data_IF_469329426329
#
_entry.id   IF_469329426329
#
_cell.length_a   1.000
_cell.length_b   1.000
_cell.length_c   1.000
_cell.angle_alpha   90.00
_cell.angle_beta   90.00
_cell.angle_gamma   90.00
#
_symmetry.space_group_name_H-M   'P 1'
#
loop_
_entity.id
_entity.type
_entity.pdbx_description
1 polymer ?
#
# COMPACT_ATOMS: atom_id res chain seq x y z
N UNK A 1 10.10 2.27 -7.22
CA UNK A 1 8.47 2.26 -7.01
C UNK A 1 7.71 1.91 -8.38
N UNK A 2 7.04 1.11 -8.27
CA UNK A 2 5.94 1.26 -9.74
C UNK A 2 4.53 1.59 -9.35
N UNK A 3 3.59 2.25 -10.12
CA UNK A 3 2.27 2.04 -10.30
C UNK A 3 1.84 3.28 -9.25
N UNK A 4 2.83 3.98 -8.55
CA UNK A 4 2.24 5.06 -7.87
C UNK A 4 1.96 6.33 -8.46
N UNK A 5 2.66 6.47 -9.66
CA UNK A 5 2.35 7.50 -10.52
C UNK A 5 1.18 8.07 -11.06
N UNK A 6 0.27 6.78 -11.47
CA UNK A 6 -0.60 6.92 -12.67
C UNK A 6 -2.16 7.21 -11.31
N UNK A 7 -1.59 6.66 -10.48
CA UNK A 7 -2.74 6.53 -8.72
C UNK A 7 -2.50 8.64 -9.05
N UNK A 8 -1.90 8.79 -8.28
CA UNK A 8 -1.58 10.34 -8.27
C UNK A 8 -2.27 11.20 -9.71
N UNK A 9 -1.67 10.77 -11.07
CA UNK A 9 -2.66 11.77 -11.73
C UNK A 9 -3.93 11.35 -11.45
N UNK A 10 -4.56 10.39 -11.47
CA UNK A 10 -5.84 9.52 -11.47
C UNK A 10 -6.80 10.72 -10.40
N UNK A 11 -5.80 10.89 -9.38
CA UNK A 11 -6.20 11.55 -8.14
C UNK A 11 -6.63 13.45 -8.73
N UNK A 12 -5.69 13.58 -9.37
CA UNK A 12 -5.08 14.77 -9.97
C UNK A 12 -6.10 15.34 -10.62
N UNK A 13 -6.87 14.49 -11.86
CA UNK A 13 -7.50 14.56 -12.64
C UNK A 13 -9.61 14.47 -11.82
N UNK A 14 -9.62 14.17 -10.82
CA UNK A 14 -10.74 13.96 -10.16
C UNK A 14 -11.17 12.79 -10.43
N UNK A 15 -10.50 11.87 -10.59
CA UNK A 15 -11.29 10.17 -10.66
C UNK A 15 -10.43 9.41 -9.65
N UNK A 16 -11.62 8.65 -9.01
CA UNK A 16 -12.18 7.98 -8.06
C UNK A 16 -11.66 6.13 -8.36
N UNK A 17 -10.36 5.56 -7.97
CA UNK A 17 -10.17 4.24 -8.04
C UNK A 17 -10.77 4.05 -6.62
N UNK A 18 -10.53 2.30 -6.50
CA UNK A 18 -11.30 1.94 -5.24
C UNK A 18 -10.26 2.51 -3.97
N UNK A 19 -11.56 2.69 -3.12
CA UNK A 19 -10.70 3.85 -1.75
C UNK A 19 -9.36 2.25 -1.06
N UNK A 20 -9.30 1.27 -1.15
CA UNK A 20 -8.78 0.53 -1.19
C UNK A 20 -7.38 0.26 -1.77
N UNK A 21 -6.08 0.58 -1.31
CA UNK A 21 -4.46 0.72 -2.28
C UNK A 21 -4.37 -0.48 -1.31
N UNK A 22 -3.37 -2.13 -2.51
CA UNK A 22 -2.04 -2.65 -2.38
C UNK A 22 -0.77 -1.65 -2.40
N UNK A 23 -0.31 -1.62 -1.31
CA UNK A 23 1.12 -1.67 -1.24
C UNK A 23 2.04 -3.00 -0.91
N UNK A 24 2.55 -3.47 -2.19
CA UNK A 24 3.38 -4.54 -2.24
C UNK A 24 5.04 -4.02 -2.42
N UNK A 25 5.23 -5.31 -1.21
CA UNK A 25 6.93 -5.31 -1.38
C UNK A 25 7.57 -6.76 -1.32
N UNK A 26 7.69 -7.15 -2.78
CA UNK A 26 7.83 -8.08 -3.24
C UNK A 26 9.01 -8.26 -4.24
N UNK A 27 9.60 -9.19 -4.60
CA UNK A 27 10.34 -9.70 -5.84
C UNK A 27 10.07 -10.57 -6.56
N UNK A 28 8.92 -10.93 -7.03
CA UNK A 28 8.09 -11.46 -7.78
C UNK A 28 7.98 -10.90 -9.16
N UNK A 29 8.03 -10.97 -10.32
CA UNK A 29 7.59 -10.46 -11.43
C UNK A 29 6.17 -10.47 -11.80
N UNK A 30 5.45 -11.28 -10.89
CA UNK A 30 3.85 -11.26 -11.03
C UNK A 30 3.15 -9.97 -10.32
N UNK A 31 4.07 -9.12 -9.11
CA UNK A 31 3.35 -8.47 -8.38
C UNK A 31 3.83 -7.07 -9.21
N UNK A 32 4.64 -7.22 -9.76
CA UNK A 32 5.49 -5.99 -11.03
C UNK A 32 4.62 -5.53 -12.26
N UNK A 33 4.20 -6.71 -12.83
CA UNK A 33 3.30 -7.00 -14.08
C UNK A 33 1.74 -6.25 -13.04
N UNK A 34 1.09 -6.59 -12.10
CA UNK A 34 0.17 -6.02 -11.57
C UNK A 34 0.42 -4.49 -11.59
N UNK A 35 1.22 -4.45 -11.03
CA UNK A 35 1.60 -2.83 -10.78
C UNK A 35 1.51 -1.57 -11.79
N UNK A 36 1.77 -2.32 -13.11
CA UNK A 36 1.98 -1.84 -14.13
C UNK A 36 0.61 -1.66 -14.51
N UNK A 37 0.00 -2.54 -14.48
CA UNK A 37 -1.49 -2.70 -15.51
C UNK A 37 -2.68 -2.36 -15.07
N UNK A 38 -2.80 -2.05 -13.63
CA UNK A 38 -3.91 -1.95 -12.57
C UNK A 38 -4.75 -0.43 -12.99
N UNK A 39 -3.97 0.24 -13.72
CA UNK A 39 -5.06 1.13 -14.02
C UNK A 39 -5.54 1.13 -15.43
N UNK A 40 -5.42 -0.36 -16.19
CA UNK A 40 -6.19 -0.26 -17.02
C UNK A 40 -6.98 -1.48 -17.08
N UNK A 41 -7.27 -2.17 -16.06
CA UNK A 41 -7.78 -3.40 -16.18
C UNK A 41 -8.68 -3.43 -14.58
N UNK A 42 -9.80 -2.91 -14.85
CA UNK A 42 -10.56 -3.20 -13.64
C UNK A 42 -10.97 -4.23 -13.10
N UNK A 43 -10.97 -4.36 -11.50
CA UNK A 43 -11.58 -5.62 -10.94
C UNK A 43 -12.74 -6.47 -11.59
N UNK A 44 -12.88 -7.63 -12.56
CA UNK A 44 -13.84 -7.97 -12.78
C UNK A 44 -15.23 -8.48 -12.26
N UNK A 45 -15.41 -8.27 -10.91
CA UNK A 45 -16.30 -8.65 -9.61
C UNK A 45 -16.98 -7.18 -9.53
N UNK A 46 -15.68 -6.50 -8.97
CA UNK A 46 -16.06 -4.91 -8.50
C UNK A 46 -16.23 -3.73 -9.95
N UNK A 47 -15.96 -3.75 -11.12
CA UNK A 47 -15.81 -2.85 -12.24
C UNK A 47 -14.73 -2.23 -11.49
N UNK A 48 -14.10 -1.69 -10.48
CA UNK A 48 -13.26 -0.73 -9.80
C UNK A 48 -12.07 -1.33 -10.22
N UNK A 49 -11.46 -0.36 -10.59
CA UNK A 49 -9.43 -0.15 -10.25
C UNK A 49 -9.03 -0.03 -9.08
N UNK A 50 -8.17 -0.79 -8.83
CA UNK A 50 -7.33 -1.50 -7.69
C UNK A 50 -6.14 -1.08 -7.97
N UNK A 51 -6.11 0.26 -7.10
CA UNK A 51 -4.97 0.39 -7.15
C UNK A 51 -3.41 -0.42 -6.35
N UNK A 52 -2.06 -0.54 -6.91
CA UNK A 52 -1.43 -1.85 -6.74
C UNK A 52 0.23 -1.12 -7.18
N UNK A 53 0.86 -0.84 -5.89
CA UNK A 53 2.33 0.02 -5.76
C UNK A 53 3.21 -1.28 -5.65
N UNK A 54 4.05 -1.63 -6.29
CA UNK A 54 4.78 -2.11 -5.74
C UNK A 54 6.06 -1.43 -5.44
N UNK A 55 6.98 -1.65 -4.07
CA UNK A 55 8.43 -1.58 -3.88
C UNK A 55 9.17 -2.83 -3.97
N UNK A 56 10.17 -2.24 -4.84
CA UNK A 56 11.17 -2.79 -5.45
C UNK A 56 12.44 -3.43 -4.37
N UNK A 57 13.43 -3.66 -4.29
CA UNK A 57 14.60 -4.12 -3.13
C UNK A 57 15.37 -2.56 -2.76
N UNK A 58 15.57 -2.05 -3.98
CA UNK A 58 16.36 -0.45 -3.89
C UNK A 58 15.58 0.72 -3.34
N UNK A 59 14.03 0.58 -3.69
CA UNK A 59 13.37 0.98 -2.63
C UNK A 59 13.12 1.16 -1.20
N UNK A 60 13.69 2.63 -0.31
CA UNK A 60 14.39 2.87 0.93
C UNK A 60 12.83 2.86 1.49
N UNK A 61 12.71 2.27 2.45
CA UNK A 61 11.25 2.81 3.22
C UNK A 61 11.30 4.34 3.43
N UNK A 62 11.84 4.44 4.37
CA UNK A 62 12.87 5.85 4.95
C UNK A 62 12.87 7.16 4.18
N UNK A 63 12.88 6.84 2.64
CA UNK A 63 13.43 7.83 1.20
C UNK A 63 12.54 7.81 0.37
N UNK A 64 10.85 7.01 0.77
CA UNK A 64 9.96 6.37 -0.25
C UNK A 64 9.15 7.66 -0.23
N UNK A 65 8.58 8.38 -1.02
CA UNK A 65 7.59 9.32 -1.10
C UNK A 65 6.09 8.94 -1.00
N UNK A 66 4.89 8.30 -0.07
CA UNK A 66 3.92 7.59 0.73
C UNK A 66 2.91 8.52 0.62
N UNK A 67 3.17 9.90 0.13
CA UNK A 67 1.55 11.09 0.59
C UNK A 67 0.88 10.66 -0.58
N UNK A 68 0.87 9.85 -1.61
CA UNK A 68 -0.14 8.80 -2.39
C UNK A 68 -1.37 7.88 -1.86
N UNK A 69 -0.78 7.81 -0.47
CA UNK A 69 -1.48 6.85 0.55
C UNK A 69 -1.93 8.12 1.29
N UNK A 70 -2.30 9.15 1.29
CA UNK A 70 -3.23 9.77 2.07
C UNK A 70 -4.51 10.22 1.89
N UNK A 71 -5.50 9.74 2.58
CA UNK A 71 -7.02 9.09 2.86
C UNK A 71 -7.49 7.87 1.97
N UNK A 72 -6.30 7.00 1.92
CA UNK A 72 -6.68 5.90 1.26
C UNK A 72 -6.96 4.95 2.47
N UNK A 73 -7.67 3.90 2.69
CA UNK A 73 -7.22 2.67 3.16
C UNK A 73 -5.96 1.38 2.76
N UNK A 74 -4.58 1.11 3.36
CA UNK A 74 -3.22 0.93 2.77
C UNK A 74 -3.77 -0.74 3.07
N UNK A 75 -3.85 -1.54 2.24
CA UNK A 75 -3.40 -3.23 2.71
C UNK A 75 -1.54 -3.01 2.28
N UNK A 76 -0.83 -3.37 2.93
CA UNK A 76 0.75 -3.42 3.03
C UNK A 76 0.51 -4.74 3.03
N UNK A 77 1.68 -5.55 1.61
CA UNK A 77 1.95 -6.81 1.33
C UNK A 77 3.27 -7.17 1.37
N UNK A 78 3.86 -7.55 2.65
CA UNK A 78 5.60 -7.42 2.96
C UNK A 78 5.95 -8.81 2.57
N UNK A 79 6.38 -9.64 1.60
CA UNK A 79 6.69 -11.05 1.62
C UNK A 79 8.15 -10.83 1.78
N UNK A 80 8.84 -9.78 1.75
CA UNK A 80 10.54 -10.06 2.25
C UNK A 80 10.56 -10.17 3.26
N UNK A 81 10.89 -9.34 4.32
CA UNK A 81 11.23 -9.75 5.91
C UNK A 81 10.70 -8.92 6.62
N UNK A 82 10.08 -9.10 8.12
CA UNK A 82 10.08 -8.64 8.78
C UNK A 82 9.95 -7.22 9.04
N UNK A 83 11.94 -6.87 9.49
CA UNK A 83 12.18 -5.92 9.89
C UNK A 83 11.98 -4.60 8.72
N UNK A 84 11.79 -5.15 7.33
CA UNK A 84 11.96 -4.29 6.44
C UNK A 84 10.14 -4.22 6.05
N UNK A 85 9.17 -4.87 6.35
CA UNK A 85 7.28 -4.86 6.80
C UNK A 85 7.75 -3.70 7.87
N UNK A 86 8.46 -3.95 9.12
CA UNK A 86 7.68 -3.23 9.82
C UNK A 86 8.45 -0.95 9.91
N UNK A 87 9.74 -1.27 8.87
CA UNK A 87 10.00 0.36 8.63
C UNK A 87 9.05 0.78 7.55
N UNK A 88 8.61 -0.31 6.54
CA UNK A 88 7.19 0.57 5.40
C UNK A 88 6.35 0.52 6.11
N UNK A 89 5.41 -0.15 7.42
CA UNK A 89 4.65 -0.06 7.95
C UNK A 89 4.60 1.36 8.64
N UNK A 90 5.83 1.85 9.50
CA UNK A 90 6.08 2.89 9.97
C UNK A 90 5.96 4.18 9.11
N UNK A 91 6.68 4.09 8.25
CA UNK A 91 6.67 4.89 6.70
C UNK A 91 5.67 5.30 6.13
N UNK A 92 4.30 4.15 5.80
CA UNK A 92 3.24 4.75 5.23
C UNK A 92 2.31 5.22 6.49
N UNK A 93 2.83 4.41 8.15
CA UNK A 93 1.59 5.10 8.40
C UNK A 93 2.13 7.01 8.84
N UNK A 94 2.89 7.27 8.67
CA UNK A 94 3.72 8.53 9.05
C UNK A 94 3.58 9.36 7.65
N UNK A 95 2.91 8.96 6.88
CA UNK A 95 2.00 9.34 5.39
C UNK A 95 0.56 9.98 6.01
N UNK A 96 0.13 9.37 7.15
CA UNK A 96 -1.44 9.61 7.47
C UNK A 96 -2.45 8.63 6.26
N UNK A 97 -2.54 7.52 6.15
CA UNK A 97 -3.73 6.97 5.43
C UNK A 97 -5.18 6.85 6.41
N UNK A 98 -6.30 6.89 6.13
CA UNK A 98 -7.40 6.47 6.82
C UNK A 98 -7.19 5.10 7.43
N UNK A 99 -6.83 4.13 6.92
CA UNK A 99 -6.56 2.96 7.63
C UNK A 99 -5.81 2.48 6.76
N UNK A 100 -4.40 1.72 7.57
CA UNK A 100 -3.35 0.85 7.03
C UNK A 100 -2.82 -1.02 8.24
N UNK A 101 -3.40 -1.81 7.12
CA UNK A 101 -3.22 -3.27 7.27
C UNK A 101 -1.65 -3.81 7.06
N UNK A 102 -0.95 -4.60 7.86
CA UNK A 102 0.03 -5.28 7.32
C UNK A 102 -0.06 -6.62 8.14
N UNK A 103 -0.44 -7.66 7.21
CA UNK A 103 -0.12 -8.85 7.78
C UNK A 103 1.42 -9.75 8.03
N UNK A 104 1.12 -10.03 8.72
CA UNK A 104 2.50 -10.12 9.26
C UNK A 104 2.44 -12.18 9.58
N UNK A 105 3.30 -12.83 9.71
CA UNK A 105 3.18 -14.57 10.06
C UNK A 105 2.53 -14.52 11.13
N UNK A 106 2.44 -14.11 12.36
CA UNK A 106 2.54 -14.28 14.09
C UNK A 106 0.87 -13.04 14.82
N UNK A 107 0.75 -12.21 13.77
CA UNK A 107 0.00 -11.42 14.20
C UNK A 107 -0.11 -10.24 12.84
N UNK A 108 -1.47 -9.78 13.00
CA UNK A 108 -1.33 -8.49 12.00
C UNK A 108 -1.38 -6.87 12.57
N UNK A 109 -0.84 -6.09 12.36
CA UNK A 109 -0.45 -5.11 12.41
C UNK A 109 -1.53 -3.94 11.68
N UNK A 110 -1.92 -3.26 12.66
CA UNK A 110 -3.08 -2.46 11.87
C UNK A 110 -2.99 -0.65 12.66
N UNK A 111 -3.72 0.33 11.66
CA UNK A 111 -3.44 1.61 11.99
C UNK A 111 -4.68 1.75 11.26
N UNK A 112 -5.52 2.78 12.46
CA UNK A 112 -6.84 3.92 11.71
C UNK A 112 -6.23 5.62 12.17
N UNK A 113 -6.67 6.24 11.15
CA UNK A 113 -6.26 7.32 11.82
C UNK A 113 -7.32 7.94 12.90
N UNK A 114 -8.19 7.78 12.73
CA UNK A 114 -9.04 7.89 13.84
C UNK A 114 -9.18 7.73 15.37
N UNK A 115 -7.91 6.38 15.52
CA UNK A 115 -8.13 5.60 16.82
C UNK A 115 -6.39 6.49 16.81
N UNK A 116 -5.68 7.17 16.00
CA UNK A 116 -4.36 7.71 16.21
C UNK A 116 -2.84 6.33 16.86
N UNK A 117 -2.33 7.06 17.09
CA UNK A 117 -0.97 6.16 17.65
C UNK A 117 0.19 5.57 16.90
N UNK A 118 0.70 4.09 17.29
CA UNK A 118 1.64 4.21 16.82
C UNK A 118 1.11 2.50 15.95
N UNK A 119 -0.18 2.17 15.95
CA UNK A 119 -0.69 1.06 15.42
C UNK A 119 -0.70 -0.10 16.41
N UNK A 120 -1.31 -1.09 16.11
CA UNK A 120 -2.04 -2.19 17.30
C UNK A 120 -1.78 -3.33 16.28
N UNK A 121 -0.85 -3.98 17.29
CA UNK A 121 -0.94 -5.88 16.92
C UNK A 121 -2.24 -6.80 17.66
N UNK A 122 -2.99 -7.05 16.32
CA UNK A 122 -3.29 -8.39 17.05
C UNK A 122 -3.31 -9.77 16.64
N UNK A 123 -3.20 -10.44 17.69
CA UNK A 123 -2.76 -11.66 17.46
C UNK A 123 -3.61 -12.36 16.78
N UNK A 124 -3.77 -13.68 15.96
CA UNK A 124 -4.78 -14.52 15.74
C UNK A 124 -4.89 -15.91 16.96
#
# INVERSE_FOLDING_TARGET
MIGHTPLLKMRRDGVLPNDVIRVVDSAYDFDRECARCWNTCPNPITGQLMPHVLLEQEDVPERADFRFCISLKVHLEAKRDAGRAQRLFKAIRDAQPDSLICVMPEHIWFFSKEQGGNGKRIHA
#
